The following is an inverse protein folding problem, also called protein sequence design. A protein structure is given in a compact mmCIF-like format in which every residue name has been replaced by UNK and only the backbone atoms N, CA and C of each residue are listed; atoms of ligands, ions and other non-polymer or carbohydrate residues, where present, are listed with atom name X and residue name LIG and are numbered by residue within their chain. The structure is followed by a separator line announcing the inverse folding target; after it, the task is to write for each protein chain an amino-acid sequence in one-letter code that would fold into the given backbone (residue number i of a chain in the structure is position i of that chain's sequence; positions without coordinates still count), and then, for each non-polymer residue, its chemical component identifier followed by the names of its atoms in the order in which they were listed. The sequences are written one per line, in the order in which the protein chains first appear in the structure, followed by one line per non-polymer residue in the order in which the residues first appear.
data_IF_285312931720
#
_entry.id   IF_285312931720
#
_cell.length_a   1.000
_cell.length_b   1.000
_cell.length_c   1.000
_cell.angle_alpha   90.00
_cell.angle_beta   90.00
_cell.angle_gamma   90.00
#
_symmetry.space_group_name_H-M   'P 1'
#
loop_
_entity.id
_entity.type
_entity.pdbx_description
1 polymer ?
#
# COMPACT_ATOMS: atom_id res chain seq x y z
N UNK A 1 -37.25 24.69 17.57
CA UNK A 1 -38.11 23.30 17.31
C UNK A 1 -37.84 22.80 18.50
N UNK A 2 -38.78 22.69 19.80
CA UNK A 2 -38.47 21.69 20.63
C UNK A 2 -38.81 19.92 20.30
N UNK A 3 -37.47 19.46 20.46
CA UNK A 3 -37.83 17.93 20.23
C UNK A 3 -38.78 17.10 20.87
N UNK A 4 -39.54 16.47 20.04
CA UNK A 4 -40.70 15.56 20.44
C UNK A 4 -39.95 14.26 21.28
N UNK A 5 -40.38 14.39 22.70
CA UNK A 5 -40.20 13.05 23.46
C UNK A 5 -40.70 11.92 23.31
N UNK A 6 -39.80 11.35 22.38
CA UNK A 6 -40.22 9.46 22.27
C UNK A 6 -40.54 8.81 23.31
N UNK A 7 -41.45 8.03 23.00
CA UNK A 7 -41.75 7.04 24.18
C UNK A 7 -40.84 6.24 24.38
N UNK A 8 -40.09 5.53 26.03
CA UNK A 8 -39.41 5.11 26.23
C UNK A 8 -39.44 3.40 25.34
N UNK A 9 -40.84 3.34 25.54
CA UNK A 9 -40.94 1.70 24.76
C UNK A 9 -41.92 1.77 23.28
N UNK A 10 -41.75 2.62 22.36
CA UNK A 10 -42.41 2.76 21.03
C UNK A 10 -41.47 3.31 20.01
N UNK A 11 -40.03 3.67 20.26
CA UNK A 11 -39.05 4.16 19.26
C UNK A 11 -37.37 3.83 19.60
N UNK A 12 -37.06 4.02 20.66
CA UNK A 12 -35.71 4.61 20.82
C UNK A 12 -35.12 3.07 21.29
N UNK A 13 -35.44 1.84 21.16
CA UNK A 13 -34.86 0.57 21.62
C UNK A 13 -35.20 -0.36 20.75
N UNK A 14 -35.83 0.01 19.59
CA UNK A 14 -35.55 -1.52 18.43
C UNK A 14 -34.13 -1.52 17.62
N UNK A 15 -33.95 -2.62 17.54
CA UNK A 15 -32.24 -2.92 16.92
C UNK A 15 -31.84 -2.12 15.82
N UNK A 16 -33.29 -1.95 14.85
CA UNK A 16 -33.09 -1.08 13.90
C UNK A 16 -32.34 0.43 14.06
N UNK A 17 -33.00 0.77 15.56
CA UNK A 17 -33.00 2.20 15.70
C UNK A 17 -31.59 2.10 16.77
N UNK A 18 -31.58 1.09 17.17
CA UNK A 18 -29.71 0.91 17.89
C UNK A 18 -28.65 0.86 17.40
N UNK A 19 -28.90 0.20 16.22
CA UNK A 19 -27.62 0.13 14.66
C UNK A 19 -27.93 1.53 14.24
N UNK A 20 -29.37 2.44 13.85
CA UNK A 20 -28.79 3.18 12.94
C UNK A 20 -28.55 4.48 13.98
N UNK A 21 -28.46 4.26 15.16
CA UNK A 21 -27.74 5.38 16.43
C UNK A 21 -25.93 4.80 16.29
N UNK A 22 -25.91 3.74 16.57
CA UNK A 22 -24.63 3.40 16.83
C UNK A 22 -24.00 3.68 15.13
N UNK A 23 -24.28 3.82 13.94
CA UNK A 23 -23.94 4.22 12.24
C UNK A 23 -23.88 5.60 13.20
N UNK A 24 -24.54 6.68 13.34
CA UNK A 24 -24.47 7.85 12.95
C UNK A 24 -23.10 8.43 13.81
N UNK A 25 -23.24 7.50 15.43
CA UNK A 25 -22.16 7.57 16.43
C UNK A 25 -20.62 7.73 15.53
N UNK A 26 -20.69 6.46 15.22
CA UNK A 26 -19.33 5.52 14.64
C UNK A 26 -18.98 6.99 12.66
N UNK A 27 -19.88 7.17 12.41
CA UNK A 27 -20.18 8.71 11.09
C UNK A 27 -19.14 10.18 11.79
N UNK A 28 -19.90 10.03 13.01
CA UNK A 28 -19.45 11.55 13.75
C UNK A 28 -18.19 11.55 14.01
N UNK A 29 -17.42 10.36 14.35
CA UNK A 29 -16.22 9.69 15.02
C UNK A 29 -15.13 9.86 14.04
N UNK A 30 -15.83 8.91 13.10
CA UNK A 30 -14.55 9.57 11.56
C UNK A 30 -15.01 10.96 11.12
N UNK A 31 -15.80 11.99 10.98
CA UNK A 31 -15.71 13.12 10.96
C UNK A 31 -14.92 13.67 11.33
N UNK A 32 -14.82 13.37 12.96
CA UNK A 32 -13.63 14.51 13.67
C UNK A 32 -12.62 13.83 13.58
N UNK A 33 -12.23 12.91 13.07
CA UNK A 33 -10.70 12.21 12.61
C UNK A 33 -10.41 12.97 11.48
N UNK A 34 -11.25 12.68 10.24
CA UNK A 34 -11.00 13.40 9.34
C UNK A 34 -10.83 15.21 9.84
N UNK A 35 -11.26 15.62 10.46
CA UNK A 35 -11.48 17.21 10.46
C UNK A 35 -10.23 17.34 10.90
N UNK A 36 -9.34 16.24 11.72
CA UNK A 36 -8.07 16.26 12.35
C UNK A 36 -7.07 16.38 11.63
N UNK A 37 -7.12 15.10 10.30
CA UNK A 37 -5.90 15.26 9.85
C UNK A 37 -6.25 15.79 8.34
N UNK A 38 -7.21 16.24 7.79
CA UNK A 38 -7.73 16.89 6.53
C UNK A 38 -7.02 18.49 6.28
N UNK A 39 -5.85 19.02 5.93
CA UNK A 39 -5.25 19.92 5.45
C UNK A 39 -5.85 20.31 4.07
N UNK A 40 -6.68 21.57 3.85
CA UNK A 40 -7.12 22.11 2.77
C UNK A 40 -6.04 22.81 2.01
N UNK A 41 -5.07 23.48 2.82
CA UNK A 41 -3.83 23.96 2.28
C UNK A 41 -2.39 23.03 1.66
N UNK A 42 -2.56 21.75 1.95
CA UNK A 42 -1.66 20.41 1.82
C UNK A 42 -1.10 20.95 0.02
N UNK A 43 0.21 20.95 0.35
CA UNK A 43 0.68 21.63 -1.03
C UNK A 43 0.87 20.00 -1.93
N UNK A 44 0.25 20.53 -3.35
CA UNK A 44 0.22 19.04 -4.11
C UNK A 44 1.03 17.96 -3.93
N UNK A 45 0.80 16.94 -4.55
CA UNK A 45 1.90 15.77 -4.41
C UNK A 45 2.53 15.97 -5.45
N UNK A 46 3.76 16.36 -5.69
CA UNK A 46 5.18 16.62 -6.93
C UNK A 46 5.56 15.35 -7.73
N UNK A 47 5.98 14.52 -6.19
CA UNK A 47 6.32 13.22 -7.18
C UNK A 47 5.09 12.44 -6.66
N UNK A 48 4.30 12.08 -7.75
CA UNK A 48 3.41 11.27 -8.04
C UNK A 48 3.40 9.42 -7.52
N UNK A 49 4.57 9.47 -9.13
CA UNK A 49 5.31 7.83 -8.76
C UNK A 49 5.53 7.73 -7.65
N UNK A 50 6.61 8.02 -7.08
CA UNK A 50 7.38 7.50 -5.63
C UNK A 50 6.27 7.57 -4.49
N UNK A 51 4.99 8.59 -4.42
CA UNK A 51 4.13 8.36 -3.79
C UNK A 51 3.25 7.17 -3.68
N UNK A 52 2.92 6.99 -5.32
CA UNK A 52 2.04 5.55 -5.41
C UNK A 52 2.87 4.25 -5.26
N UNK A 53 4.49 4.86 -5.41
CA UNK A 53 5.00 3.14 -5.06
C UNK A 53 5.18 2.93 -3.44
N UNK A 54 5.41 4.02 -2.67
CA UNK A 54 5.17 4.00 -1.33
C UNK A 54 3.73 3.32 -0.37
N UNK A 55 2.94 3.95 -1.72
CA UNK A 55 1.30 3.45 -0.99
C UNK A 55 0.96 1.69 -1.54
N UNK A 56 1.72 1.70 -2.74
CA UNK A 56 1.87 -0.29 -2.99
C UNK A 56 2.64 -0.69 -1.92
N UNK A 57 4.08 -0.40 -1.85
CA UNK A 57 4.61 -0.90 -0.60
C UNK A 57 3.64 -0.92 0.18
N UNK A 58 3.45 0.29 1.34
CA UNK A 58 2.69 -0.21 2.17
C UNK A 58 1.09 -1.21 1.93
N UNK A 59 0.67 -1.32 0.84
CA UNK A 59 -0.39 -2.24 0.72
C UNK A 59 -0.08 -4.07 0.79
N UNK A 60 0.85 -3.68 0.29
CA UNK A 60 1.97 -5.45 -0.09
C UNK A 60 2.30 -5.55 1.33
N UNK A 61 2.67 -4.94 1.88
CA UNK A 61 3.09 -5.15 3.61
C UNK A 61 1.99 -5.42 4.33
N UNK A 62 0.94 -4.99 4.11
CA UNK A 62 -0.58 -5.30 4.78
C UNK A 62 -1.04 -6.27 4.17
N UNK A 63 -1.14 -6.88 3.31
CA UNK A 63 -1.26 -8.13 2.90
C UNK A 63 -0.86 -9.40 3.44
N UNK A 64 0.30 -8.79 3.40
CA UNK A 64 1.75 -9.70 4.04
C UNK A 64 1.49 -10.01 5.54
N UNK A 65 0.98 -9.33 5.98
CA UNK A 65 0.77 -9.37 7.56
C UNK A 65 -0.50 -10.38 8.18
N UNK A 66 -1.36 -9.41 7.23
CA UNK A 66 -2.73 -9.80 7.01
C UNK A 66 -3.08 -11.70 6.74
N UNK A 67 -2.32 -11.90 5.83
CA UNK A 67 -2.21 -13.19 4.83
C UNK A 67 -1.36 -14.18 6.37
N UNK A 68 -0.10 -13.55 6.88
CA UNK A 68 0.17 -14.47 7.95
C UNK A 68 -0.42 -14.53 9.40
N UNK A 69 -1.21 -13.75 9.09
CA UNK A 69 -2.31 -14.04 10.26
C UNK A 69 -3.32 -15.09 10.15
N UNK A 70 -3.79 -15.18 9.38
CA UNK A 70 -4.71 -16.24 8.22
C UNK A 70 -3.74 -17.77 8.53
N UNK A 71 -2.70 -18.07 7.98
CA UNK A 71 -1.89 -18.71 7.91
C UNK A 71 -1.50 -19.48 9.59
N UNK A 72 -1.40 -18.42 10.57
CA UNK A 72 -1.30 -18.78 11.73
C UNK A 72 -2.14 -19.31 12.69
N UNK A 73 -3.50 -18.79 12.26
CA UNK A 73 -5.03 -19.28 12.94
C UNK A 73 -4.94 -20.25 12.49
N UNK A 74 -4.77 -21.23 11.25
CA UNK A 74 -5.06 -22.57 11.09
C UNK A 74 -4.23 -23.45 11.20
N UNK A 75 -3.25 -23.18 12.47
CA UNK A 75 -2.41 -24.14 13.28
C UNK A 75 -3.32 -24.15 14.42
N UNK A 76 -4.62 -24.20 14.43
CA UNK A 76 -5.23 -24.70 15.49
C UNK A 76 -5.79 -26.33 15.31
N UNK A 77 -5.09 -27.50 16.66
CA UNK A 77 -5.83 -28.55 16.48
C UNK A 77 -7.42 -28.30 16.27
N UNK A 78 -7.85 -28.76 15.28
CA UNK A 78 -9.51 -29.26 15.39
C UNK A 78 -9.58 -29.49 15.92
N UNK A 79 -10.64 -29.45 17.28
CA UNK A 79 -10.92 -30.03 18.21
C UNK A 79 -11.66 -31.17 17.86
N UNK A 80 -11.39 -32.59 17.46
CA UNK A 80 -12.12 -33.42 17.27
C UNK A 80 -13.03 -33.78 18.37
N UNK A 81 -14.49 -33.33 17.54
CA UNK A 81 -15.70 -33.39 18.70
C UNK A 81 -15.38 -34.82 18.80
N UNK A 82 -15.55 -35.89 19.72
CA UNK A 82 -15.81 -37.13 19.68
C UNK A 82 -17.35 -37.35 20.42
N UNK A 83 -18.06 -36.50 20.05
CA UNK A 83 -19.52 -36.17 20.25
C UNK A 83 -20.60 -35.92 19.43
N UNK A 84 -20.09 -35.50 18.13
CA UNK A 84 -21.06 -34.85 17.25
C UNK A 84 -21.67 -35.89 16.45
N UNK A 85 -22.37 -36.99 17.04
CA UNK A 85 -23.67 -37.66 16.85
C UNK A 85 -25.13 -37.58 17.11
N UNK A 86 -25.48 -36.28 16.71
CA UNK A 86 -26.48 -35.66 16.40
C UNK A 86 -26.62 -34.88 15.43
N UNK A 87 -27.89 -35.25 14.60
CA UNK A 87 -28.37 -34.63 13.19
C UNK A 87 -28.70 -33.31 13.64
N UNK A 88 -28.00 -32.51 13.18
CA UNK A 88 -28.11 -30.79 12.69
C UNK A 88 -28.37 -30.90 11.46
N UNK A 89 -29.47 -30.45 10.68
CA UNK A 89 -29.75 -30.07 9.17
C UNK A 89 -29.15 -28.61 9.53
N UNK A 90 -28.19 -28.32 8.27
CA UNK A 90 -28.19 -27.00 8.18
C UNK A 90 -26.82 -26.35 8.86
N UNK A 91 -25.70 -26.75 8.78
CA UNK A 91 -24.77 -25.10 8.07
C UNK A 91 -23.32 -26.00 8.13
N UNK A 92 -22.50 -26.21 7.32
CA UNK A 92 -21.20 -26.29 6.86
C UNK A 92 -20.54 -25.21 7.12
N UNK A 93 -19.42 -24.79 7.78
CA UNK A 93 -18.26 -25.15 7.86
C UNK A 93 -17.53 -24.80 8.94
N UNK A 94 -15.74 -25.28 8.81
CA UNK A 94 -15.00 -24.70 9.57
C UNK A 94 -14.46 -23.65 8.46
N UNK A 95 -14.63 -22.83 9.01
CA UNK A 95 -13.54 -21.04 8.46
C UNK A 95 -13.88 -20.14 9.86
N UNK A 96 -13.59 -20.52 10.75
CA UNK A 96 -13.21 -19.38 11.62
C UNK A 96 -11.91 -18.96 11.59
N UNK A 97 -10.91 -18.83 10.56
CA UNK A 97 -10.43 -17.64 9.98
C UNK A 97 -10.65 -16.81 10.56
N UNK A 98 -10.08 -15.40 11.43
CA UNK A 98 -11.14 -14.06 12.18
C UNK A 98 -11.80 -13.37 11.30
N UNK A 99 -13.09 -13.53 10.74
CA UNK A 99 -13.45 -13.49 9.91
C UNK A 99 -13.78 -11.52 9.17
N UNK A 100 -12.89 -10.97 10.40
CA UNK A 100 -12.61 -9.70 10.17
C UNK A 100 -11.49 -9.79 9.46
N UNK A 101 -10.18 -10.32 10.23
CA UNK A 101 -9.00 -10.31 9.64
C UNK A 101 -8.86 -10.83 8.08
N UNK A 102 -9.76 -12.27 7.49
CA UNK A 102 -10.14 -12.38 6.33
C UNK A 102 -10.88 -11.27 5.20
N UNK A 103 -12.23 -10.65 5.77
CA UNK A 103 -12.36 -9.62 5.27
C UNK A 103 -11.74 -8.17 4.88
N UNK A 104 -10.86 -8.44 5.91
CA UNK A 104 -9.37 -7.00 5.63
C UNK A 104 -8.79 -7.38 4.83
N UNK A 105 -7.98 -8.41 4.94
CA UNK A 105 -7.25 -9.52 3.71
C UNK A 105 -7.66 -8.81 2.37
N UNK A 106 -9.05 -9.53 2.14
CA UNK A 106 -9.70 -9.19 0.76
C UNK A 106 -9.66 -7.95 0.68
N UNK A 107 -9.94 -6.93 1.49
CA UNK A 107 -10.37 -5.74 1.02
C UNK A 107 -9.08 -5.26 0.72
N UNK A 108 -7.80 -5.51 1.48
CA UNK A 108 -6.32 -4.95 1.51
C UNK A 108 -6.10 -5.29 -0.18
N UNK A 109 -6.05 -6.57 -0.41
CA UNK A 109 -5.79 -7.23 -1.42
C UNK A 109 -6.33 -6.71 -2.94
N UNK A 110 -7.83 -6.39 -2.95
CA UNK A 110 -8.50 -5.91 -4.14
C UNK A 110 -8.19 -4.31 -4.25
N UNK A 111 -7.68 -3.54 -3.11
CA UNK A 111 -7.14 -2.16 -3.19
C UNK A 111 -5.77 -1.86 -3.86
N UNK A 112 -4.64 -3.16 -3.47
CA UNK A 112 -3.72 -3.34 -4.03
C UNK A 112 -3.64 -3.45 -5.23
N UNK A 113 -4.96 -4.31 -5.77
CA UNK A 113 -4.97 -4.54 -7.09
C UNK A 113 -5.28 -3.68 -7.70
N UNK A 114 -6.20 -3.03 -7.70
CA UNK A 114 -6.25 -2.10 -8.05
C UNK A 114 -5.45 -0.82 -8.08
N UNK A 115 -4.78 -0.74 -7.46
CA UNK A 115 -3.59 0.49 -7.38
C UNK A 115 -2.47 0.12 -8.55
N UNK A 116 -2.16 -1.14 -8.48
CA UNK A 116 -0.87 -1.67 -9.25
C UNK A 116 -1.47 -1.81 -10.78
N UNK A 117 -2.85 -2.63 -11.06
CA UNK A 117 -3.62 -2.05 -12.39
C UNK A 117 -3.66 -0.50 -12.91
N UNK A 118 -3.92 0.51 -11.77
CA UNK A 118 -3.90 2.07 -12.28
C UNK A 118 -2.32 2.16 -12.46
N UNK A 119 -1.31 2.02 -11.85
CA UNK A 119 -0.04 2.23 -12.64
C UNK A 119 0.13 1.73 -13.50
N UNK A 120 -0.18 0.39 -13.63
CA UNK A 120 0.29 -0.02 -14.83
C UNK A 120 -0.12 0.39 -16.27
N UNK A 121 -1.54 1.13 -16.00
CA UNK A 121 -2.46 1.83 -17.33
C UNK A 121 -1.74 3.31 -17.17
N UNK A 122 -1.64 4.16 -15.99
CA UNK A 122 -0.63 5.44 -16.33
C UNK A 122 0.37 5.54 -17.03
N UNK A 123 1.27 4.41 -17.20
CA UNK A 123 2.55 3.78 -17.54
C UNK A 123 3.96 4.47 -16.59
N UNK A 124 3.55 4.25 -15.25
CA UNK A 124 3.87 4.42 -13.90
C UNK A 124 5.41 4.10 -14.07
N UNK A 125 5.55 2.46 -14.47
CA UNK A 125 6.84 2.15 -14.64
C UNK A 125 8.03 2.64 -16.15
N UNK A 126 7.20 3.10 -17.04
CA UNK A 126 7.75 3.31 -17.63
C UNK A 126 7.91 5.06 -17.75
N UNK A 127 7.54 5.71 -17.15
CA UNK A 127 7.89 7.37 -16.63
C UNK A 127 9.02 7.16 -15.54
N UNK A 128 8.69 6.22 -14.88
CA UNK A 128 9.76 5.92 -13.52
C UNK A 128 11.43 5.70 -14.98
N UNK A 129 11.28 4.58 -15.52
CA UNK A 129 12.31 4.28 -16.18
C UNK A 129 13.13 5.69 -17.36
N UNK A 130 11.89 6.32 -17.31
CA UNK A 130 12.41 7.47 -18.38
C UNK A 130 13.28 8.61 -17.12
N UNK A 131 12.19 8.92 -16.47
CA UNK A 131 12.77 10.01 -15.44
C UNK A 131 14.59 9.13 -15.24
N UNK A 132 14.85 8.05 -15.13
CA UNK A 132 16.10 7.57 -14.71
C UNK A 132 16.84 7.88 -15.24
N UNK A 133 16.20 7.39 -17.02
CA UNK A 133 17.47 7.84 -18.26
C UNK A 133 17.49 9.11 -18.49
N UNK A 134 16.55 10.07 -18.13
CA UNK A 134 16.43 11.38 -18.36
C UNK A 134 18.07 12.04 -17.17
N UNK A 135 17.76 11.26 -15.89
CA UNK A 135 18.34 12.06 -15.16
C UNK A 135 20.39 11.17 -14.96
N UNK A 136 20.23 10.22 -15.48
CA UNK A 136 21.47 9.60 -16.26
C UNK A 136 22.05 10.45 -17.53
N UNK A 137 21.24 10.65 -18.31
CA UNK A 137 21.65 12.01 -19.03
C UNK A 137 22.00 13.40 -18.71
N UNK A 138 21.14 13.94 -17.73
CA UNK A 138 21.92 14.74 -17.06
C UNK A 138 23.58 15.07 -16.60
N UNK A 139 23.23 13.82 -15.31
CA UNK A 139 24.74 13.56 -15.10
C UNK A 139 25.75 13.17 -15.89
N UNK A 140 25.69 12.79 -17.32
CA UNK A 140 26.49 12.50 -18.34
C UNK A 140 26.73 13.66 -19.08
N UNK A 141 25.91 14.41 -18.99
CA UNK A 141 25.74 16.07 -19.74
C UNK A 141 26.93 16.31 -19.16
N UNK A 142 26.51 16.55 -17.51
CA UNK A 142 27.50 17.76 -16.69
C UNK A 142 28.58 17.29 -16.17
N UNK A 143 29.29 16.31 -16.51
CA UNK A 143 30.37 15.44 -16.50
C UNK A 143 30.84 16.00 -17.94
N UNK A 144 30.46 15.46 -18.74
CA UNK A 144 31.10 16.27 -20.36
C UNK A 144 31.48 17.78 -19.95
N UNK A 145 30.76 18.25 -19.54
CA UNK A 145 30.86 20.09 -19.35
C UNK A 145 32.11 20.14 -18.73
N UNK A 146 32.03 19.44 -17.54
CA UNK A 146 33.25 19.53 -15.99
C UNK A 146 34.46 19.11 -16.84
N UNK A 147 34.77 17.95 -17.60
CA UNK A 147 35.84 17.32 -18.50
C UNK A 147 36.09 18.85 -19.38
N UNK A 148 35.53 19.16 -19.72
CA UNK A 148 35.39 20.01 -21.00
C UNK A 148 36.37 21.13 -20.73
N UNK A 149 35.47 22.04 -19.09
CA UNK A 149 36.13 22.71 -18.51
C UNK A 149 37.49 23.12 -17.57
N UNK A 150 38.43 21.50 -18.07
CA UNK A 150 39.51 21.03 -17.10
C UNK A 150 40.44 21.59 -18.35
N UNK A 151 39.76 21.28 -19.50
CA UNK A 151 41.36 21.81 -21.03
C UNK A 151 41.75 20.74 -21.17
N UNK A 152 41.37 19.29 -20.82
CA UNK A 152 42.19 18.26 -20.81
C UNK A 152 42.32 17.47 -22.01
N UNK A 153 43.34 16.92 -22.75
CA UNK A 153 43.38 16.91 -24.27
C UNK A 153 42.20 15.46 -24.66
N UNK A 154 42.27 15.61 -25.71
CA UNK A 154 41.05 14.12 -26.59
C UNK A 154 41.88 12.93 -25.85
N UNK A 155 42.77 12.54 -25.74
CA UNK A 155 43.10 11.47 -25.23
C UNK A 155 42.58 11.04 -23.48
N UNK A 156 43.23 12.56 -22.71
CA UNK A 156 43.07 12.06 -21.23
C UNK A 156 41.40 12.25 -21.34
N UNK A 157 41.02 12.54 -21.53
CA UNK A 157 39.25 12.38 -21.95
C UNK A 157 39.13 11.54 -22.30
N UNK A 158 39.16 10.77 -22.96
CA UNK A 158 38.79 9.08 -23.47
C UNK A 158 39.19 8.51 -22.55
N UNK A 159 40.59 8.73 -21.59
CA UNK A 159 40.70 7.74 -20.78
C UNK A 159 39.36 7.98 -19.42
N UNK A 160 40.00 8.89 -18.64
CA UNK A 160 38.56 9.59 -18.19
C UNK A 160 37.66 8.94 -17.91
N UNK A 161 36.76 9.03 -19.51
CA UNK A 161 35.46 8.10 -19.52
C UNK A 161 35.61 6.53 -19.44
N UNK A 162 36.50 5.78 -19.70
CA UNK A 162 37.00 4.51 -20.16
C UNK A 162 36.87 3.98 -18.85
N UNK A 163 37.93 4.64 -17.65
CA UNK A 163 37.53 4.44 -16.43
C UNK A 163 36.81 4.51 -15.66
N UNK A 164 35.69 5.82 -15.99
CA UNK A 164 34.49 5.82 -15.48
C UNK A 164 33.32 4.30 -15.46
N UNK A 165 33.58 4.51 -16.98
CA UNK A 165 33.04 3.30 -17.96
C UNK A 165 33.50 1.86 -16.92
N UNK A 166 34.21 1.47 -16.40
CA UNK A 166 35.19 0.22 -15.51
C UNK A 166 34.49 0.31 -14.27
N UNK A 167 34.54 1.55 -13.77
CA UNK A 167 33.94 1.55 -12.33
C UNK A 167 32.34 1.62 -11.98
N UNK A 168 31.66 1.77 -13.20
CA UNK A 168 30.21 1.70 -12.97
C UNK A 168 29.92 0.29 -13.17
N UNK A 169 30.45 -0.48 -14.26
CA UNK A 169 30.73 -1.77 -13.99
C UNK A 169 30.40 -2.55 -12.93
N UNK A 170 31.60 -2.42 -12.54
CA UNK A 170 32.27 -2.81 -11.05
C UNK A 170 31.33 -2.51 -9.74
N UNK A 171 30.93 -1.11 -10.10
CA UNK A 171 29.57 -0.87 -8.97
C UNK A 171 28.08 -1.63 -9.12
N UNK A 172 27.92 -1.88 -10.28
CA UNK A 172 26.86 -2.55 -11.14
C UNK A 172 27.21 -4.02 -10.70
N UNK A 173 28.19 -4.85 -10.47
CA UNK A 173 28.33 -5.95 -10.19
C UNK A 173 28.56 -6.91 -8.68
N UNK A 174 28.37 -5.28 -7.95
CA UNK A 174 28.65 -5.46 -6.42
C UNK A 174 27.32 -5.25 -6.11
N UNK A 175 26.17 -4.31 -6.35
CA UNK A 175 24.87 -4.61 -6.44
C UNK A 175 23.89 -6.01 -6.33
N UNK A 176 24.50 -5.99 -7.47
CA UNK A 176 23.93 -7.43 -8.01
C UNK A 176 23.96 -8.86 -7.28
N UNK A 177 25.50 -8.72 -6.01
CA UNK A 177 25.86 -9.48 -5.98
C UNK A 177 25.22 -9.99 -4.60
N UNK A 178 24.39 -9.27 -3.89
CA UNK A 178 23.59 -8.82 -2.57
C UNK A 178 21.83 -9.11 -2.85
N UNK A 179 21.56 -9.11 -3.32
CA UNK A 179 20.47 -9.57 -3.83
C UNK A 179 20.17 -11.38 -3.36
#
# INVERSE_FOLDING_TARGET
MKGQSVCKMHGGKSPRALAAAERRQLEAAAGRVIARVWDTDAPPVTDHVGSLQRLAGRLERAVDVLGGRLESDSDIPVSHCDNCGKEFPGNVTPLDLDAVTATAWVRVLRELRQLLADMGRLGIAEKALQLEADKVRLVAVALGRALDSLGINPSARAEAQRVLLAELRAAEAQEGGQA
#
